data_IF_203316218882
#
_entry.id   IF_203316218882
#
_cell.length_a   1.000
_cell.length_b   1.000
_cell.length_c   1.000
_cell.angle_alpha   90.00
_cell.angle_beta   90.00
_cell.angle_gamma   90.00
#
_symmetry.space_group_name_H-M   'P 1'
#
loop_
_entity.id
_entity.type
_entity.pdbx_description
1 polymer ?
#
# COMPACT_ATOMS: atom_id res chain seq x y z
N UNK A 1 -16.12 -5.74 -5.69
CA UNK A 1 -15.33 -5.72 -4.62
C UNK A 1 -14.34 -4.85 -4.94
N UNK A 2 -13.90 -3.66 -4.01
CA UNK A 2 -12.67 -2.77 -4.81
C UNK A 2 -11.40 -3.44 -4.18
N UNK A 3 -10.33 -3.60 -4.56
CA UNK A 3 -9.10 -3.68 -4.25
C UNK A 3 -7.95 -2.93 -3.54
N UNK A 4 -7.56 -2.47 -2.91
CA UNK A 4 -6.38 -1.23 -2.68
C UNK A 4 -4.75 -2.86 -2.33
N UNK A 5 -3.77 -2.31 -2.89
CA UNK A 5 -2.40 -3.15 -2.57
C UNK A 5 -1.54 -2.11 -2.17
N UNK A 6 -1.55 -2.77 -1.04
CA UNK A 6 -0.28 -2.15 -0.23
C UNK A 6 1.35 -2.34 -0.74
N UNK A 7 2.28 -1.42 -1.58
CA UNK A 7 3.48 -1.11 -1.92
C UNK A 7 4.32 -1.38 -0.41
N UNK A 8 5.05 -1.96 -0.25
CA UNK A 8 5.96 -1.79 0.75
C UNK A 8 7.46 -1.93 0.34
N UNK A 9 7.74 -2.12 -0.78
CA UNK A 9 9.26 -2.55 -1.30
C UNK A 9 9.59 -1.26 -2.37
N UNK A 10 10.66 -0.71 -2.27
CA UNK A 10 10.99 -0.06 -3.63
C UNK A 10 11.38 -0.82 -4.63
N UNK A 11 11.07 -0.13 -5.89
CA UNK A 11 11.57 -0.35 -7.22
C UNK A 11 12.48 -0.66 -7.30
N UNK A 12 13.03 -1.91 -7.49
CA UNK A 12 14.07 -2.29 -8.09
C UNK A 12 15.22 -1.42 -9.00
N UNK A 13 16.17 -0.69 -8.32
CA UNK A 13 16.97 0.05 -9.20
C UNK A 13 18.50 -0.83 -9.97
N UNK A 14 18.07 -0.83 -11.27
CA UNK A 14 19.11 -1.15 -12.14
C UNK A 14 20.58 -1.26 -11.59
N UNK A 15 21.49 -2.55 -11.24
CA UNK A 15 22.67 -2.44 -10.27
C UNK A 15 22.48 -2.84 -9.01
N UNK A 16 21.09 -2.61 -8.50
CA UNK A 16 21.31 -3.12 -6.80
C UNK A 16 20.59 -4.65 -6.76
N UNK A 17 20.56 -5.18 -5.12
CA UNK A 17 20.64 -6.40 -5.20
C UNK A 17 19.21 -6.88 -4.98
N UNK A 18 18.46 -7.49 -6.02
CA UNK A 18 17.01 -7.85 -6.16
C UNK A 18 16.28 -8.44 -4.67
N UNK A 19 17.36 -8.60 -3.59
CA UNK A 19 17.17 -8.95 -2.51
C UNK A 19 16.17 -7.77 -1.65
N UNK A 20 15.09 -8.39 -1.09
CA UNK A 20 14.00 -7.61 -0.21
C UNK A 20 15.14 -7.02 0.80
N UNK A 21 14.86 -5.87 0.89
CA UNK A 21 15.95 -5.07 2.36
C UNK A 21 14.71 -4.77 3.07
N UNK A 22 13.86 -5.66 3.31
CA UNK A 22 13.18 -6.00 4.12
C UNK A 22 13.58 -6.62 5.32
N UNK A 23 14.24 -6.17 6.49
CA UNK A 23 14.14 -7.05 7.77
C UNK A 23 12.76 -7.43 8.03
N UNK A 24 13.15 -8.57 8.44
CA UNK A 24 11.93 -9.87 9.05
C UNK A 24 11.13 -8.66 9.89
N UNK A 25 11.51 -7.75 10.54
CA UNK A 25 10.25 -7.00 11.83
C UNK A 25 9.27 -6.30 10.12
N UNK A 26 10.07 -5.62 9.25
CA UNK A 26 9.39 -4.63 8.26
C UNK A 26 8.12 -5.94 7.84
N UNK A 27 8.39 -7.23 7.64
CA UNK A 27 7.32 -8.12 6.90
C UNK A 27 6.28 -8.45 7.98
N UNK A 28 6.56 -7.89 9.33
CA UNK A 28 5.29 -8.83 10.16
C UNK A 28 4.84 -7.03 10.40
N UNK A 29 5.33 -6.21 9.88
CA UNK A 29 4.76 -4.64 10.73
C UNK A 29 3.81 -4.49 8.88
N UNK A 30 3.99 -4.99 8.21
CA UNK A 30 3.13 -4.50 6.78
C UNK A 30 1.77 -5.75 6.87
N UNK A 31 2.03 -6.96 7.10
CA UNK A 31 1.47 -8.18 7.69
C UNK A 31 -0.01 -7.59 8.69
N UNK A 32 0.87 -7.06 9.04
CA UNK A 32 -0.34 -6.22 10.83
C UNK A 32 -0.66 -5.29 10.40
N UNK A 33 -0.37 -4.36 9.49
CA UNK A 33 -1.14 -3.12 8.72
C UNK A 33 -2.54 -3.79 8.02
N UNK A 34 -2.14 -4.98 7.06
CA UNK A 34 -2.91 -5.56 6.46
C UNK A 34 -4.49 -5.89 7.03
N UNK A 35 -3.75 -6.89 8.00
CA UNK A 35 -4.90 -7.58 8.76
C UNK A 35 -5.96 -6.59 9.57
N UNK A 36 -5.27 -5.39 10.15
CA UNK A 36 -6.50 -4.53 10.89
C UNK A 36 -6.98 -3.50 9.77
N UNK A 37 -6.22 -3.07 8.86
CA UNK A 37 -7.20 -2.51 7.46
C UNK A 37 -8.21 -3.50 7.65
N UNK A 38 -8.03 -4.30 7.01
CA UNK A 38 -9.02 -5.56 6.61
C UNK A 38 -10.23 -5.68 7.61
N UNK A 39 -9.87 -5.79 8.61
CA UNK A 39 -10.59 -5.81 10.52
C UNK A 39 -11.76 -4.71 10.01
N UNK A 40 -10.82 -3.62 10.30
CA UNK A 40 -11.57 -2.27 10.30
C UNK A 40 -12.73 -1.97 9.49
N UNK A 41 -12.12 -2.60 8.13
CA UNK A 41 -13.16 -2.45 6.72
C UNK A 41 -14.25 -3.14 6.71
N UNK A 42 -13.90 -3.92 7.26
CA UNK A 42 -15.28 -5.28 7.67
C UNK A 42 -15.96 -4.40 8.67
N UNK A 43 -15.59 -4.30 9.65
CA UNK A 43 -16.25 -3.43 10.54
C UNK A 43 -17.16 -2.65 10.47
N UNK A 44 -16.31 -1.49 9.41
CA UNK A 44 -17.26 -0.34 8.82
C UNK A 44 -18.17 -1.23 7.31
N UNK A 45 -18.02 -2.54 7.08
CA UNK A 45 -19.21 -2.86 5.90
C UNK A 45 -18.65 -2.20 4.73
N UNK A 46 -17.17 -1.96 4.28
CA UNK A 46 -16.87 -1.41 3.49
C UNK A 46 -16.59 -2.56 1.83
N UNK A 47 -17.06 -2.60 0.65
CA UNK A 47 -16.35 -2.91 -0.15
C UNK A 47 -15.14 -3.03 -0.20
N UNK A 48 -14.00 -2.34 -0.19
CA UNK A 48 -12.57 -2.73 -0.37
C UNK A 48 -12.01 -3.64 0.75
N UNK A 49 -10.97 -4.55 -0.41
CA UNK A 49 -10.25 -5.56 0.14
C UNK A 49 -8.52 -4.92 -0.08
N UNK A 50 -7.72 -5.13 1.09
CA UNK A 50 -6.70 -4.33 1.35
C UNK A 50 -5.64 -5.86 0.55
N UNK A 51 -4.66 -5.69 0.28
CA UNK A 51 -3.67 -6.84 -0.03
C UNK A 51 -2.39 -6.51 -0.19
N UNK A 52 -1.18 -7.19 0.17
CA UNK A 52 -0.18 -6.79 -0.39
C UNK A 52 0.53 -7.27 -1.03
N UNK A 53 1.62 -5.88 -1.68
CA UNK A 53 1.73 -6.33 -2.84
C UNK A 53 2.89 -7.49 -2.96
N UNK A 54 2.55 -8.68 -4.39
CA UNK A 54 3.50 -9.73 -4.22
C UNK A 54 4.38 -9.40 -5.27
N UNK A 55 4.49 -8.43 -6.34
CA UNK A 55 5.46 -8.06 -7.59
C UNK A 55 6.64 -7.56 -7.72
N UNK A 56 6.53 -6.97 -6.07
CA UNK A 56 8.04 -6.32 -6.36
C UNK A 56 7.91 -4.97 -6.33
N UNK A 57 7.24 -4.16 -6.08
CA UNK A 57 6.45 -2.59 -6.39
C UNK A 57 6.81 -2.27 -8.19
N UNK A 58 5.98 -3.51 -8.85
CA UNK A 58 6.07 -3.29 -9.95
C UNK A 58 4.78 -3.03 -10.34
N UNK A 59 4.62 -1.22 -10.68
CA UNK A 59 3.13 -0.91 -10.92
C UNK A 59 2.45 -1.41 -12.33
N UNK A 60 3.04 -2.23 -13.27
CA UNK A 60 2.29 -2.61 -14.38
C UNK A 60 1.62 -3.89 -14.19
N UNK A 61 1.97 -4.34 -13.09
CA UNK A 61 1.78 -5.48 -12.16
C UNK A 61 0.32 -5.21 -11.24
N UNK A 62 0.60 -3.97 -10.76
CA UNK A 62 -0.32 -3.40 -9.40
C UNK A 62 -1.77 -3.43 -10.37
N UNK A 63 -1.21 -2.71 -11.25
CA UNK A 63 -2.17 -1.49 -11.87
C UNK A 63 -3.16 -2.54 -12.42
N UNK A 64 -3.15 -3.56 -12.59
CA UNK A 64 -4.09 -4.44 -13.40
C UNK A 64 -5.09 -5.00 -12.67
N UNK A 65 -4.72 -5.11 -11.28
CA UNK A 65 -5.64 -5.34 -10.43
C UNK A 65 -6.00 -4.24 -9.17
N UNK A 66 -5.50 -3.42 -9.14
CA UNK A 66 -5.36 -2.22 -7.91
C UNK A 66 -6.39 -1.19 -8.49
N UNK A 67 -7.74 -1.00 -7.45
CA UNK A 67 -8.29 0.16 -7.83
C UNK A 67 -7.94 1.31 -6.92
N UNK A 68 -6.78 1.01 -5.88
CA UNK A 68 -6.16 2.03 -5.04
C UNK A 68 -4.84 1.71 -4.75
N UNK A 69 -3.64 2.55 -4.43
CA UNK A 69 -2.43 1.93 -4.03
C UNK A 69 -2.13 3.06 -2.61
N UNK A 70 -1.79 1.68 -1.89
CA UNK A 70 -1.26 2.65 -0.33
C UNK A 70 -0.18 1.83 -0.30
N UNK A 71 1.09 3.24 -0.57
CA UNK A 71 2.17 3.08 0.32
C UNK A 71 2.85 3.27 1.58
N UNK A 72 3.40 2.21 1.39
CA UNK A 72 4.70 2.73 2.85
C UNK A 72 5.13 4.05 2.96
N UNK A 73 5.91 4.67 4.34
CA UNK A 73 7.04 5.25 4.57
C UNK A 73 7.99 5.30 3.59
N UNK A 74 8.28 6.67 3.31
CA UNK A 74 10.03 6.48 2.50
C UNK A 74 9.25 6.56 0.40
N UNK A 75 8.39 5.46 0.36
CA UNK A 75 8.37 5.49 -1.10
C UNK A 75 7.58 6.46 -1.87
N UNK A 76 7.08 7.31 -1.53
CA UNK A 76 6.63 8.73 -2.14
C UNK A 76 8.41 9.45 -3.32
N UNK A 77 9.71 8.40 -3.07
CA UNK A 77 10.60 8.98 -3.87
C UNK A 77 11.31 7.79 -4.00
N UNK A 78 10.51 6.52 -4.16
CA UNK A 78 11.55 5.35 -4.55
C UNK A 78 9.85 4.25 -4.94
N UNK A 79 9.03 4.71 -5.36
CA UNK A 79 8.21 3.77 -6.10
C UNK A 79 7.49 5.11 -6.97
N UNK A 80 7.84 4.11 -8.72
CA UNK A 80 7.54 4.86 -9.80
C UNK A 80 5.96 4.57 -10.46
N UNK A 81 4.80 5.66 -9.83
CA UNK A 81 3.69 5.03 -10.11
C UNK A 81 3.47 5.29 -11.87
N UNK A 82 4.01 5.60 -12.90
CA UNK A 82 3.89 6.03 -13.70
C UNK A 82 2.83 7.01 -14.23
N UNK A 83 1.46 6.42 -14.64
CA UNK A 83 0.68 6.99 -15.35
C UNK A 83 -0.59 6.82 -14.16
N UNK A 84 -0.19 5.87 -13.38
CA UNK A 84 -1.16 5.63 -12.44
C UNK A 84 -1.74 6.85 -11.97
N UNK A 85 -3.31 7.05 -11.54
CA UNK A 85 -4.19 7.92 -11.12
C UNK A 85 -2.88 8.15 -10.02
N UNK A 86 -2.91 9.67 -9.56
CA UNK A 86 -2.32 9.62 -8.21
C UNK A 86 -3.44 10.43 -7.18
N UNK A 87 -4.08 10.32 -7.44
CA UNK A 87 -5.83 10.47 -6.81
C UNK A 87 -5.73 9.12 -6.30
N UNK A 88 -5.44 8.08 -6.81
CA UNK A 88 -5.35 7.06 -6.35
C UNK A 88 -4.34 5.95 -5.75
N UNK A 89 -3.86 6.90 -4.79
CA UNK A 89 -2.49 6.72 -4.35
C UNK A 89 -2.14 7.21 -3.64
N UNK A 90 -2.42 6.79 -2.05
CA UNK A 90 -2.37 7.37 -0.77
C UNK A 90 -0.41 6.66 -0.11
N UNK A 91 0.05 7.94 0.40
CA UNK A 91 1.43 7.90 1.16
C UNK A 91 0.99 7.81 2.64
N UNK A 92 1.60 6.68 3.23
CA UNK A 92 1.86 6.61 5.11
C UNK A 92 3.03 7.97 5.27
N UNK A 93 2.35 8.77 6.09
CA UNK A 93 4.08 9.68 6.96
C UNK A 93 4.32 8.01 7.69
N UNK A 94 5.27 8.87 8.20
CA UNK A 94 6.63 7.80 9.34
C UNK A 94 5.72 7.72 10.35
N UNK A 95 4.82 8.79 11.10
CA UNK A 95 4.15 8.52 12.23
C UNK A 95 3.20 7.40 12.19
N UNK A 96 1.74 7.86 10.95
CA UNK A 96 0.35 7.12 10.72
C UNK A 96 1.39 5.37 10.60
N UNK A 97 2.20 5.80 9.68
CA UNK A 97 3.05 4.20 9.54
C UNK A 97 3.57 4.08 10.90
N UNK A 98 3.91 4.27 11.78
CA UNK A 98 4.49 3.43 12.66
C UNK A 98 3.29 3.21 14.03
N UNK A 99 2.36 4.12 14.13
CA UNK A 99 1.05 3.90 14.81
C UNK A 99 0.17 2.87 14.53
N UNK A 100 -0.13 2.76 13.22
CA UNK A 100 -1.12 2.00 12.29
C UNK A 100 -1.91 2.75 12.49
N UNK A 101 -1.99 4.06 12.71
CA UNK A 101 -3.38 5.09 12.51
C UNK A 101 -3.93 5.07 10.68
N UNK A 102 -5.15 4.15 11.21
CA UNK A 102 -6.14 4.06 9.76
C UNK A 102 -6.70 5.00 9.07
N UNK A 103 -7.15 6.23 9.90
CA UNK A 103 -8.33 7.11 9.39
C UNK A 103 -8.39 7.62 8.43
N UNK A 104 -6.76 8.12 8.16
CA UNK A 104 -6.56 8.85 6.83
C UNK A 104 -6.55 7.83 5.51
N UNK A 105 -6.10 6.65 5.51
CA UNK A 105 -6.08 5.47 4.68
C UNK A 105 -7.76 4.93 4.44
N UNK A 106 -8.38 5.33 5.59
CA UNK A 106 -9.52 4.35 5.46
C UNK A 106 -10.40 5.97 4.81
N UNK A 107 -10.36 6.84 5.03
CA UNK A 107 -11.19 8.15 4.30
C UNK A 107 -10.69 8.52 3.06
N UNK A 108 -9.74 8.25 2.85
CA UNK A 108 -9.20 8.02 0.99
C UNK A 108 -9.71 6.91 0.62
N UNK A 109 -10.00 5.79 0.70
CA UNK A 109 -10.42 4.84 0.18
C UNK A 109 -12.04 5.21 -0.25
N UNK A 110 -12.41 5.45 1.17
CA UNK A 110 -14.02 6.02 1.36
C UNK A 110 -14.15 7.13 -0.21
N UNK A 111 -13.22 8.24 -0.09
CA UNK A 111 -13.36 8.89 -1.14
C UNK A 111 -12.98 8.92 -2.58
N UNK A 112 -12.67 7.49 -2.76
CA UNK A 112 -12.22 7.54 -3.93
C UNK A 112 -13.92 6.28 -4.24
N UNK A 113 -15.00 5.86 -3.40
CA UNK A 113 -16.01 5.70 -4.07
C UNK A 113 -17.19 6.38 -4.19
N UNK A 114 -16.74 7.69 -4.17
CA UNK A 114 -17.88 8.96 -4.75
C UNK A 114 -17.60 9.19 -5.57
#
# INVERSE_FOLDING_TARGET
MNKAVVVYQSTPMLGKSKLPNGSILGMFKQKKLVTKLNKTLETKNSPWLVALDDSIADIDVIAQEADAIICVPGLQKQFDCKNYPKEKVFYFDSLGYHELALDNVIKFLESIEQ
#
